data_IF_739511521790
#
_entry.id   IF_739511521790
#
_cell.length_a   1.000
_cell.length_b   1.000
_cell.length_c   1.000
_cell.angle_alpha   90.00
_cell.angle_beta   90.00
_cell.angle_gamma   90.00
#
_symmetry.space_group_name_H-M   'P 1'
#
loop_
_entity.id
_entity.type
_entity.pdbx_description
1 polymer ?
#
# COMPACT_ATOMS: atom_id res chain seq x y z
N UNK A 1 -4.99 16.53 -20.85
CA UNK A 1 -6.26 17.89 -20.72
C UNK A 1 -7.85 17.35 -20.07
N UNK A 2 -7.95 15.56 -20.52
CA UNK A 2 -8.80 14.55 -19.67
C UNK A 2 -9.11 14.35 -18.55
N UNK A 3 -8.21 14.04 -17.67
CA UNK A 3 -8.09 14.56 -16.30
C UNK A 3 -8.44 15.53 -15.72
N UNK A 4 -7.24 16.93 -15.96
CA UNK A 4 -8.24 18.35 -15.57
C UNK A 4 -9.36 18.54 -15.53
N UNK A 5 -10.16 18.44 -16.86
CA UNK A 5 -11.89 18.29 -16.93
C UNK A 5 -12.03 17.59 -16.11
N UNK A 6 -12.18 15.80 -15.76
CA UNK A 6 -12.55 15.24 -14.69
C UNK A 6 -12.34 16.09 -13.82
N UNK A 7 -11.54 16.15 -12.84
CA UNK A 7 -11.25 17.09 -11.68
C UNK A 7 -12.40 18.09 -11.35
N UNK A 8 -12.34 19.11 -12.62
CA UNK A 8 -13.18 20.30 -12.37
C UNK A 8 -14.64 20.16 -12.69
N UNK A 9 -15.23 19.00 -13.40
CA UNK A 9 -16.22 18.26 -13.15
C UNK A 9 -16.88 17.80 -11.58
N UNK A 10 -15.61 17.06 -11.24
CA UNK A 10 -15.97 16.43 -9.80
C UNK A 10 -16.26 17.36 -8.45
N UNK A 11 -14.92 18.44 -8.91
CA UNK A 11 -15.35 19.85 -8.21
C UNK A 11 -16.49 20.46 -8.24
N UNK A 12 -16.72 20.72 -9.50
CA UNK A 12 -18.34 21.53 -9.44
C UNK A 12 -19.58 20.86 -9.28
N UNK A 13 -19.54 19.58 -8.91
CA UNK A 13 -20.12 18.56 -8.23
C UNK A 13 -20.55 18.36 -6.45
N UNK A 14 -19.33 19.15 -5.66
CA UNK A 14 -19.12 19.31 -4.48
C UNK A 14 -18.28 18.43 -3.98
N UNK A 15 -17.67 17.32 -5.07
CA UNK A 15 -16.78 16.52 -4.78
C UNK A 15 -15.36 17.15 -4.21
N UNK A 16 -14.87 16.88 -3.00
CA UNK A 16 -13.72 17.17 -2.57
C UNK A 16 -12.19 16.16 -2.93
N UNK A 17 -11.42 17.06 -3.54
CA UNK A 17 -10.03 16.15 -4.01
C UNK A 17 -9.05 16.83 -3.17
N UNK A 18 -8.56 15.25 -2.03
CA UNK A 18 -7.07 15.80 -1.51
C UNK A 18 -5.94 15.12 -2.28
N UNK A 19 -5.04 16.23 -2.00
CA UNK A 19 -3.68 16.06 -2.74
C UNK A 19 -2.60 15.19 -1.76
N UNK A 20 -3.26 14.00 -0.87
CA UNK A 20 -2.10 13.18 -0.31
C UNK A 20 -1.89 11.46 -0.49
N UNK A 21 -0.80 11.07 0.24
CA UNK A 21 -0.52 9.84 -0.22
C UNK A 21 -1.20 9.30 0.65
N UNK A 22 -2.00 8.07 -0.19
CA UNK A 22 -2.60 7.03 0.77
C UNK A 22 -1.83 6.15 1.01
N UNK A 23 -1.64 5.75 2.63
CA UNK A 23 -0.62 4.71 3.12
C UNK A 23 -0.96 3.64 3.59
N UNK A 24 -2.48 3.46 3.90
CA UNK A 24 -3.68 2.11 3.81
C UNK A 24 -5.10 2.72 4.00
N UNK A 25 -5.57 1.29 4.35
CA UNK A 25 -7.05 1.04 4.29
C UNK A 25 -7.25 0.18 5.81
N UNK A 26 -8.02 0.46 6.91
CA UNK A 26 -8.35 -0.16 7.64
C UNK A 26 -9.98 -0.40 7.83
N UNK A 27 -10.23 -1.36 8.12
CA UNK A 27 -11.62 -1.58 8.66
C UNK A 27 -12.09 -2.34 9.92
N UNK A 28 -13.07 -1.15 10.67
CA UNK A 28 -13.18 -1.51 12.16
C UNK A 28 -14.89 -1.35 12.21
N UNK A 29 -15.48 -0.57 12.03
CA UNK A 29 -17.14 -0.73 12.14
C UNK A 29 -17.38 0.02 10.73
N UNK A 30 -16.08 0.71 10.08
CA UNK A 30 -16.50 1.12 9.06
C UNK A 30 -15.15 1.19 8.06
N UNK A 31 -15.20 1.14 6.89
CA UNK A 31 -13.62 1.66 5.98
C UNK A 31 -12.91 2.92 6.41
N UNK A 32 -12.01 2.63 6.54
CA UNK A 32 -11.24 3.82 6.74
C UNK A 32 -9.82 4.19 6.15
N UNK A 33 -9.66 5.10 5.20
CA UNK A 33 -8.74 5.40 4.48
C UNK A 33 -7.29 6.54 5.05
N UNK A 34 -6.70 5.52 5.80
CA UNK A 34 -5.10 6.11 5.94
C UNK A 34 -4.00 6.85 5.29
N UNK A 35 -3.91 8.29 6.03
CA UNK A 35 -3.10 9.36 4.64
C UNK A 35 -2.22 10.24 5.92
N UNK A 36 -1.13 10.72 5.58
CA UNK A 36 -0.65 11.95 6.00
C UNK A 36 -1.19 13.15 6.96
N UNK A 37 -1.97 13.44 5.92
CA UNK A 37 -2.61 14.26 6.50
C UNK A 37 -3.99 13.99 7.54
N UNK A 38 -3.94 12.35 7.76
CA UNK A 38 -5.18 11.95 8.60
C UNK A 38 -6.06 11.02 8.27
N UNK A 39 -6.44 10.28 9.13
CA UNK A 39 -7.45 9.45 8.41
C UNK A 39 -9.39 9.99 8.00
N UNK A 40 -9.09 9.21 7.28
CA UNK A 40 -10.68 9.38 6.68
C UNK A 40 -11.99 8.38 6.68
N UNK A 41 -13.09 8.53 7.54
CA UNK A 41 -13.73 7.30 7.34
C UNK A 41 -14.55 7.20 6.29
N UNK A 42 -15.12 6.49 5.26
CA UNK A 42 -15.91 6.26 4.62
C UNK A 42 -16.62 4.84 4.09
N UNK A 43 -17.85 4.65 3.81
CA UNK A 43 -18.96 3.98 3.78
C UNK A 43 -18.59 2.81 2.09
N UNK A 44 -18.08 3.24 1.53
CA UNK A 44 -16.83 2.55 0.16
C UNK A 44 -15.87 2.84 0.04
N UNK A 45 -15.37 2.06 -0.49
CA UNK A 45 -14.05 2.57 -1.71
C UNK A 45 -13.79 1.87 -2.92
N UNK A 46 -13.13 2.95 -3.85
CA UNK A 46 -12.69 2.79 -4.67
C UNK A 46 -11.45 2.75 -5.53
N UNK A 47 -10.33 1.86 -5.36
CA UNK A 47 -9.05 1.36 -5.48
C UNK A 47 -9.16 1.52 -7.22
N UNK A 48 -8.60 3.09 -7.45
CA UNK A 48 -8.04 3.15 -8.75
C UNK A 48 -6.79 3.31 -8.82
N UNK A 49 -5.46 3.29 -8.16
CA UNK A 49 -4.36 3.48 -7.95
C UNK A 49 -3.48 3.24 -8.85
N UNK A 50 -4.09 2.57 -10.09
CA UNK A 50 -3.09 2.14 -11.66
C UNK A 50 -2.27 0.84 -11.05
N UNK A 51 -0.84 0.55 -11.94
CA UNK A 51 -0.63 -0.70 -11.66
C UNK A 51 1.04 0.14 -11.82
N UNK A 52 1.81 0.41 -10.53
CA UNK A 52 3.01 0.46 -10.00
C UNK A 52 3.68 -0.32 -9.26
N UNK A 53 4.93 -1.53 -9.59
CA UNK A 53 5.63 -1.75 -9.02
C UNK A 53 6.58 -1.46 -8.68
N UNK A 54 7.38 -0.77 -8.35
CA UNK A 54 9.29 -0.26 -8.55
C UNK A 54 9.46 -1.97 -8.35
N UNK A 55 10.54 -2.29 -9.09
CA UNK A 55 11.25 -3.17 -8.71
C UNK A 55 12.34 -3.00 -8.64
N UNK A 56 12.69 -3.27 -7.34
CA UNK A 56 14.13 -3.13 -6.30
C UNK A 56 15.37 -4.24 -7.42
N UNK A 57 16.31 -3.51 -7.48
CA UNK A 57 17.24 -4.45 -7.80
C UNK A 57 18.18 -5.04 -6.97
N UNK A 58 17.88 -5.52 -5.77
CA UNK A 58 18.44 -6.06 -4.47
C UNK A 58 19.16 -7.80 -4.52
N UNK A 59 20.28 -7.66 -4.41
CA UNK A 59 20.03 -8.93 -4.16
C UNK A 59 19.93 -9.41 -3.17
N UNK A 60 19.20 -10.91 -3.34
CA UNK A 60 19.21 -11.56 -2.12
C UNK A 60 16.99 -11.76 -1.97
N UNK A 61 16.80 -10.13 -2.46
CA UNK A 61 15.74 -9.62 -2.22
C UNK A 61 14.24 -10.92 -2.70
N UNK A 62 14.63 -11.15 -3.86
CA UNK A 62 13.00 -12.62 -4.41
C UNK A 62 13.38 -13.66 -3.42
N UNK A 63 15.04 -14.20 -3.20
CA UNK A 63 15.34 -15.24 -2.98
C UNK A 63 15.00 -15.75 -1.70
N UNK A 64 14.78 -14.32 -0.47
CA UNK A 64 14.79 -14.37 0.34
C UNK A 64 12.73 -13.87 0.67
N UNK A 65 12.00 -13.58 -0.51
CA UNK A 65 10.50 -13.68 -0.04
C UNK A 65 9.77 -14.67 0.48
N UNK A 66 9.28 -14.13 0.97
CA UNK A 66 8.30 -14.91 2.46
C UNK A 66 9.20 -15.93 3.47
N UNK A 67 10.46 -15.37 2.81
CA UNK A 67 11.60 -16.03 4.06
C UNK A 67 12.29 -14.99 4.74
N UNK A 68 11.68 -14.38 5.49
CA UNK A 68 11.90 -13.12 6.60
C UNK A 68 11.94 -11.61 5.46
N UNK A 69 11.46 -11.81 4.19
CA UNK A 69 11.31 -10.75 3.49
C UNK A 69 10.03 -10.52 3.11
N UNK A 70 9.30 -9.52 3.57
CA UNK A 70 7.48 -9.17 3.08
C UNK A 70 7.22 -7.80 2.61
N UNK A 71 6.05 -8.07 1.89
CA UNK A 71 5.48 -6.23 1.74
C UNK A 71 3.92 -6.06 2.09
N UNK A 72 3.63 -6.65 3.55
CA UNK A 72 2.71 -6.22 4.07
C UNK A 72 3.16 -6.25 5.80
N UNK A 73 3.08 -5.36 6.65
CA UNK A 73 3.64 -5.22 7.89
C UNK A 73 2.03 -6.04 8.77
N UNK A 74 0.39 -5.46 7.84
CA UNK A 74 -0.17 -5.71 8.55
C UNK A 74 -0.66 -7.57 8.23
N UNK A 75 -0.42 -8.26 7.54
CA UNK A 75 -0.33 -9.15 7.29
C UNK A 75 0.42 -9.88 8.05
N UNK A 76 1.66 -10.22 8.23
CA UNK A 76 2.56 -10.88 8.63
C UNK A 76 3.92 -10.44 9.47
N UNK A 77 3.74 -8.99 10.31
CA UNK A 77 4.29 -8.29 11.28
C UNK A 77 3.80 -9.16 12.32
N UNK A 78 3.08 -10.01 12.82
CA UNK A 78 2.44 -11.13 14.07
C UNK A 78 3.74 -11.92 14.06
N UNK A 79 3.81 -12.73 12.80
CA UNK A 79 4.92 -13.73 12.77
C UNK A 79 6.57 -13.34 13.30
N UNK A 80 6.41 -11.86 13.91
CA UNK A 80 7.85 -11.46 13.76
C UNK A 80 7.68 -10.88 14.92
N UNK A 81 7.21 -11.55 15.95
CA UNK A 81 6.81 -10.77 17.59
C UNK A 81 8.19 -10.84 18.40
N UNK A 82 8.92 -9.75 18.68
CA UNK A 82 10.05 -9.48 19.09
C UNK A 82 11.13 -9.73 18.83
N UNK A 83 10.98 -9.32 17.56
CA UNK A 83 12.38 -9.27 16.54
C UNK A 83 12.75 -8.14 16.14
N UNK A 84 13.85 -8.15 15.21
CA UNK A 84 14.61 -7.07 15.15
C UNK A 84 14.20 -6.91 13.75
N UNK A 85 13.33 -6.04 13.10
CA UNK A 85 12.58 -5.80 12.22
C UNK A 85 13.40 -4.57 11.39
N UNK A 86 13.44 -4.78 10.05
CA UNK A 86 13.68 -3.47 9.09
C UNK A 86 12.16 -2.53 8.09
N UNK A 87 12.50 -2.15 7.56
CA UNK A 87 11.19 -1.39 7.21
C UNK A 87 12.20 -0.77 5.63
N UNK A 88 12.18 -0.98 4.50
CA UNK A 88 12.90 -0.68 3.48
C UNK A 88 12.27 0.22 2.86
N UNK A 89 12.28 1.62 2.89
CA UNK A 89 11.31 2.69 1.72
C UNK A 89 11.64 3.81 2.21
N UNK A 90 11.48 5.12 1.65
CA UNK A 90 11.89 6.17 2.07
C UNK A 90 10.60 7.33 2.24
N UNK A 91 9.27 6.69 2.05
CA UNK A 91 8.33 8.51 2.53
C UNK A 91 7.39 7.50 3.21
N UNK A 92 5.86 8.39 3.41
CA UNK A 92 4.93 8.34 4.55
C UNK A 92 4.23 6.75 4.37
N UNK A 93 4.68 5.87 3.45
CA UNK A 93 4.33 4.64 3.11
C UNK A 93 5.24 3.89 4.21
N UNK A 94 6.62 3.92 3.89
CA UNK A 94 7.60 3.15 4.70
C UNK A 94 7.21 3.50 6.36
N UNK A 95 7.46 5.05 6.53
CA UNK A 95 6.52 5.47 8.35
C UNK A 95 5.58 4.79 8.67
N UNK A 96 4.65 4.50 7.83
CA UNK A 96 3.06 3.89 8.07
C UNK A 96 3.33 2.61 8.44
N UNK A 97 4.51 1.61 7.45
CA UNK A 97 4.53 0.09 8.01
C UNK A 97 5.54 0.02 9.40
N UNK A 98 6.65 1.15 9.69
CA UNK A 98 7.07 0.87 10.94
C UNK A 98 6.17 1.49 11.80
N UNK A 99 5.52 2.12 11.91
CA UNK A 99 4.19 2.52 13.07
C UNK A 99 3.36 1.15 12.89
N UNK A 100 3.09 0.19 11.93
CA UNK A 100 2.37 -0.86 12.15
C UNK A 100 3.35 -2.25 12.85
N UNK A 101 4.31 -2.02 12.40
CA UNK A 101 5.40 -3.02 12.75
C UNK A 101 5.91 -3.06 14.54
N UNK A 102 5.96 -1.68 14.99
CA UNK A 102 6.23 -0.81 16.52
C UNK A 102 5.03 -1.47 17.36
N UNK A 103 4.58 -2.21 16.82
CA UNK A 103 3.28 -2.80 18.10
C UNK A 103 3.49 -4.20 18.73
N UNK A 104 4.55 -5.16 17.39
CA UNK A 104 5.12 -6.54 17.84
C UNK A 104 6.45 -6.54 17.53
N UNK A 105 7.27 -5.70 17.38
CA UNK A 105 8.83 -5.98 17.43
C UNK A 105 9.30 -5.38 18.26
N UNK A 106 10.20 -5.87 18.48
CA UNK A 106 11.35 -5.56 19.50
C UNK A 106 12.45 -4.02 19.39
N UNK A 107 12.45 -3.91 17.88
CA UNK A 107 12.88 -2.87 17.65
C UNK A 107 12.67 -2.55 15.92
N UNK A 108 12.50 -1.58 15.26
CA UNK A 108 12.10 -1.37 13.88
C UNK A 108 13.67 -0.26 13.61
N UNK A 109 13.76 -0.14 12.17
CA UNK A 109 14.54 0.51 11.92
C UNK A 109 14.12 0.79 10.15
N UNK A 110 14.24 2.34 9.88
CA UNK A 110 13.72 2.31 8.31
C UNK A 110 15.33 2.36 7.80
N UNK A 111 15.11 1.69 6.38
CA UNK A 111 16.64 1.90 5.35
C UNK A 111 16.04 2.60 3.90
N UNK A 112 16.95 3.63 3.90
CA UNK A 112 16.42 4.32 2.59
C UNK A 112 16.68 3.76 1.08
N UNK A 113 17.56 2.93 1.12
CA UNK A 113 18.56 2.34 0.27
C UNK A 113 19.46 3.68 -0.42
N UNK A 114 20.22 4.29 0.46
CA UNK A 114 20.98 5.91 -0.59
C UNK A 114 20.00 7.08 -0.65
N UNK A 115 18.89 6.76 -0.30
CA UNK A 115 17.90 8.55 -0.60
C UNK A 115 18.05 8.92 0.62
N UNK A 116 17.29 10.16 0.66
CA UNK A 116 16.95 10.98 1.94
C UNK A 116 15.80 10.45 2.29
N UNK A 117 15.47 10.73 3.68
CA UNK A 117 14.14 10.16 4.45
C UNK A 117 13.21 11.43 3.96
N UNK A 118 12.03 11.26 3.43
CA UNK A 118 11.16 12.04 3.06
C UNK A 118 9.81 12.25 3.66
N UNK A 119 9.18 11.69 4.64
CA UNK A 119 8.29 11.23 5.35
C UNK A 119 8.06 12.90 5.59
N UNK A 120 6.71 12.59 5.11
CA UNK A 120 5.78 14.40 6.30
C UNK A 120 5.23 14.11 7.50
N UNK A 121 4.67 12.65 7.95
CA UNK A 121 4.71 12.55 9.26
C UNK A 121 5.83 12.77 10.13
N UNK A 122 5.10 12.81 11.70
CA UNK A 122 6.37 12.75 12.88
C UNK A 122 6.39 10.90 12.59
N UNK A 123 8.16 11.20 12.51
CA UNK A 123 9.17 9.90 12.75
C UNK A 123 9.58 9.71 14.46
N UNK A 124 9.46 8.72 14.55
CA UNK A 124 10.17 7.73 15.95
C UNK A 124 11.09 7.07 15.72
N UNK A 125 11.12 6.85 14.40
CA UNK A 125 12.43 5.49 14.28
C UNK A 125 13.63 5.48 13.78
N UNK A 126 14.87 5.15 14.18
CA UNK A 126 15.69 4.82 13.72
C UNK A 126 16.18 5.03 11.99
N UNK A 127 16.37 6.07 11.40
CA UNK A 127 16.72 6.32 9.83
C UNK A 127 18.44 5.67 9.63
N UNK A 128 18.51 4.79 8.64
CA UNK A 128 19.70 4.44 7.93
C UNK A 128 19.34 4.44 6.38
N UNK A 129 20.65 5.76 6.45
CA UNK A 129 20.95 5.68 4.71
C UNK A 129 21.44 5.37 3.82
N UNK A 130 22.16 4.11 4.55
CA UNK A 130 22.84 3.88 3.30
C UNK A 130 22.47 2.71 2.30
N UNK A 131 23.26 2.75 1.20
CA UNK A 131 22.98 2.14 0.07
C UNK A 131 22.81 0.48 0.47
N UNK A 132 21.94 -0.26 0.00
CA UNK A 132 22.10 -1.79 0.45
C UNK A 132 22.33 -2.36 -0.81
N UNK A 133 23.46 -3.12 -0.72
CA UNK A 133 24.04 -4.14 -1.41
C UNK A 133 23.48 -5.18 -1.91
N UNK A 134 23.02 -6.43 -0.61
CA UNK A 134 22.80 -7.42 -0.52
C UNK A 134 22.02 -7.64 0.75
N UNK A 135 20.77 -8.68 0.13
CA UNK A 135 20.26 -9.46 1.59
C UNK A 135 21.22 -10.51 1.60
N UNK A 136 20.91 -10.63 3.37
CA UNK A 136 22.17 -11.91 3.40
C UNK A 136 20.71 -12.91 4.38
N UNK A 137 21.05 -14.17 3.91
CA UNK A 137 20.59 -15.44 4.27
C UNK A 137 20.29 -16.63 3.45
N UNK A 138 20.56 -17.55 3.93
CA UNK A 138 20.43 -19.14 3.12
C UNK A 138 19.09 -19.55 3.28
N UNK A 139 18.48 -19.90 4.46
CA UNK A 139 17.54 -20.64 4.69
C UNK A 139 16.60 -19.48 4.63
N UNK A 140 16.91 -18.32 5.56
CA UNK A 140 15.96 -17.02 5.51
C UNK A 140 16.33 -16.13 5.80
N UNK A 141 16.10 -14.38 6.12
CA UNK A 141 17.19 -13.18 5.98
C UNK A 141 17.38 -13.18 7.37
N UNK A 142 18.40 -12.99 7.77
CA UNK A 142 20.20 -12.89 8.43
C UNK A 142 19.92 -11.29 9.13
N UNK A 143 20.03 -10.36 7.40
CA UNK A 143 20.57 -9.22 7.60
C UNK A 143 20.67 -8.63 6.10
N UNK A 144 21.36 -7.43 6.47
CA UNK A 144 21.62 -6.28 5.39
C UNK A 144 22.96 -6.27 5.19
N UNK A 145 23.51 -6.33 3.85
CA UNK A 145 25.08 -5.65 3.61
C UNK A 145 25.21 -4.57 3.13
N UNK A 146 25.33 -3.68 3.39
CA UNK A 146 25.48 -2.38 2.83
C UNK A 146 26.77 -2.14 1.79
N UNK A 147 26.60 -1.57 0.43
CA UNK A 147 27.50 -0.89 -0.50
C UNK A 147 28.87 -0.27 0.21
N UNK A 148 29.12 0.38 1.74
CA UNK A 148 30.07 0.37 2.43
C UNK A 148 31.12 -0.78 3.16
N UNK A 149 30.25 -1.95 2.97
CA UNK A 149 31.21 -3.23 3.27
C UNK A 149 30.17 -3.24 5.09
N UNK A 150 29.53 -2.20 5.36
CA UNK A 150 29.00 -3.08 6.86
C UNK A 150 27.65 -3.93 6.77
N UNK A 151 27.32 -4.00 7.97
CA UNK A 151 26.40 -5.02 8.03
C UNK A 151 25.43 -4.58 9.10
N UNK A 152 24.49 -5.19 8.85
CA UNK A 152 23.10 -5.04 10.31
C UNK A 152 22.42 -6.28 10.13
N UNK A 153 22.45 -7.04 11.50
CA UNK A 153 21.65 -8.58 11.54
C UNK A 153 19.94 -8.24 11.45
N UNK A 154 18.93 -8.59 10.95
CA UNK A 154 17.65 -8.73 10.74
C UNK A 154 17.40 -9.87 11.01
N UNK A 155 15.80 -10.16 11.59
CA UNK A 155 14.70 -10.90 11.31
C UNK A 155 13.93 -10.91 10.46
N UNK A 156 13.67 -9.60 9.87
CA UNK A 156 12.68 -9.38 9.15
C UNK A 156 13.05 -8.37 8.64
N UNK A 157 12.40 -8.30 6.74
CA UNK A 157 12.73 -6.91 6.03
C UNK A 157 11.38 -6.75 5.50
N UNK A 158 10.38 -6.03 5.61
CA UNK A 158 9.30 -5.26 5.25
C UNK A 158 9.06 -4.36 4.12
N UNK A 159 9.29 -4.32 2.78
CA UNK A 159 9.57 -3.57 1.44
C UNK A 159 8.52 -2.74 0.93
N UNK A 160 8.44 -1.44 1.33
CA UNK A 160 7.47 -0.25 1.06
C UNK A 160 8.23 0.99 0.74
N UNK A 161 8.51 0.46 -0.68
CA UNK A 161 9.45 2.15 -1.52
C UNK A 161 8.54 2.51 -2.48
N UNK A 162 8.87 3.46 -2.21
CA UNK A 162 7.62 4.35 -3.19
C UNK A 162 6.31 4.88 -2.43
N UNK A 163 4.99 4.21 -2.88
CA UNK A 163 3.74 4.92 -2.68
C UNK A 163 3.30 3.22 -2.51
N UNK A 164 2.25 2.85 -2.00
CA UNK A 164 1.06 1.49 -1.83
C UNK A 164 0.80 1.25 -3.01
N UNK A 165 1.05 -0.02 -3.32
CA UNK A 165 0.25 -0.43 -5.01
C UNK A 165 -1.15 -0.71 -4.41
N UNK A 166 -1.82 -1.39 -5.89
CA UNK A 166 -3.16 -1.79 -5.80
C UNK A 166 -2.63 -2.93 -4.67
N UNK A 167 -1.83 -4.06 -5.22
CA UNK A 167 -1.86 -5.56 -4.66
C UNK A 167 -1.39 -5.15 -3.13
N UNK A 168 -0.50 -3.67 -2.25
CA UNK A 168 -0.40 -3.72 -1.29
C UNK A 168 -1.50 -3.71 -0.56
N UNK A 169 -2.53 -2.55 -0.52
CA UNK A 169 -3.94 -2.43 -0.57
C UNK A 169 -4.85 -3.42 -0.34
N UNK A 170 -4.73 -4.25 -1.57
CA UNK A 170 -5.34 -5.82 -1.45
C UNK A 170 -5.07 -6.41 -0.26
N UNK A 171 -3.76 -6.94 -0.79
CA UNK A 171 -3.21 -7.82 0.28
C UNK A 171 -3.66 -7.29 1.99
N UNK A 172 -3.53 -6.65 2.53
CA UNK A 172 -3.75 -5.65 3.38
C UNK A 172 -5.05 -6.09 4.05
N UNK A 173 -6.36 -5.72 3.18
CA UNK A 173 -7.40 -5.78 3.08
C UNK A 173 -8.17 -7.05 2.81
N UNK A 174 -7.23 -8.12 2.31
CA UNK A 174 -7.93 -9.22 1.79
C UNK A 174 -8.48 -9.62 1.20
N UNK A 175 -8.39 -8.77 0.07
CA UNK A 175 -9.08 -8.82 -1.33
C UNK A 175 -8.19 -9.72 -2.25
N UNK A 176 -9.08 -10.55 -3.15
CA UNK A 176 -8.28 -11.28 -4.06
C UNK A 176 -7.72 -10.86 -5.23
N UNK A 177 -6.38 -11.23 -5.10
CA UNK A 177 -5.51 -11.09 -6.74
C UNK A 177 -5.49 -12.37 -7.64
N UNK A 178 -5.71 -12.24 -8.94
CA UNK A 178 -5.31 -13.01 -9.98
C UNK A 178 -4.32 -12.33 -10.62
N UNK A 179 -3.09 -13.30 -10.79
CA UNK A 179 -2.04 -12.54 -11.66
C UNK A 179 -1.36 -11.37 -11.29
N UNK A 180 -1.86 -11.08 -9.94
CA UNK A 180 -1.20 -9.82 -9.41
C UNK A 180 -1.82 -8.59 -9.72
N UNK A 181 -3.50 -8.63 -10.10
CA UNK A 181 -4.60 -7.81 -10.24
C UNK A 181 -5.18 -8.09 -9.45
N UNK A 182 -6.03 -6.92 -8.93
CA UNK A 182 -7.10 -7.18 -8.01
C UNK A 182 -8.27 -7.10 -8.96
N UNK A 183 -8.89 -8.66 -8.49
CA UNK A 183 -10.51 -9.45 -8.91
C UNK A 183 -11.50 -8.40 -8.42
N UNK A 184 -12.33 -8.43 -9.65
CA UNK A 184 -13.49 -7.56 -9.34
C UNK A 184 -14.75 -8.48 -10.30
N UNK A 185 -15.98 -8.35 -9.74
CA UNK A 185 -16.87 -8.74 -10.80
C UNK A 185 -17.59 -7.69 -11.89
N UNK A 186 -18.47 -8.33 -12.44
CA UNK A 186 -19.38 -7.52 -13.79
C UNK A 186 -19.97 -5.83 -13.21
N UNK A 187 -19.46 -5.51 -12.12
CA UNK A 187 -19.97 -4.41 -11.52
C UNK A 187 -18.54 -3.69 -11.09
N UNK A 188 -17.41 -4.33 -11.33
CA UNK A 188 -16.16 -3.83 -10.62
C UNK A 188 -15.86 -3.87 -8.76
N UNK A 189 -17.30 -4.61 -8.62
CA UNK A 189 -16.55 -5.10 -7.07
C UNK A 189 -15.52 -6.27 -6.59
N UNK A 190 -14.74 -6.34 -5.66
CA UNK A 190 -13.80 -7.18 -5.04
C UNK A 190 -14.89 -8.21 -4.34
N UNK A 191 -14.24 -9.02 -4.05
CA UNK A 191 -14.96 -10.09 -2.81
C UNK A 191 -15.22 -9.70 -1.91
N UNK A 192 -14.56 -8.58 -1.36
CA UNK A 192 -14.90 -7.82 0.03
C UNK A 192 -16.15 -6.90 -0.29
N UNK A 193 -17.12 -6.98 0.12
CA UNK A 193 -18.67 -5.84 -0.06
C UNK A 193 -18.21 -4.10 0.60
N UNK A 194 -18.71 -3.16 -0.76
CA UNK A 194 -18.04 -1.83 -0.11
C UNK A 194 -16.28 -1.62 -0.63
N UNK A 195 -15.99 -2.93 -1.00
CA UNK A 195 -14.70 -2.53 -2.30
C UNK A 195 -14.68 -2.51 -3.35
N UNK A 196 -14.29 -1.55 -4.22
CA UNK A 196 -14.32 -1.45 -5.37
C UNK A 196 -13.14 -1.17 -6.32
N UNK A 197 -12.61 -1.35 -7.65
CA UNK A 197 -12.12 -0.99 -8.39
C UNK A 197 -12.15 -0.96 -9.78
N UNK A 198 -11.07 0.04 -9.88
CA UNK A 198 -11.29 0.11 -11.57
C UNK A 198 -9.62 0.22 -11.95
N UNK A 199 -9.46 0.35 -13.63
CA UNK A 199 -8.27 1.01 -14.33
C UNK A 199 -7.18 0.13 -14.13
N UNK A 200 -5.55 0.28 -14.41
CA UNK A 200 -4.64 -0.41 -14.34
C UNK A 200 -4.37 -1.71 -13.35
N UNK A 201 -5.11 -1.54 -12.10
CA UNK A 201 -5.20 -2.26 -11.23
C UNK A 201 -6.11 -3.91 -11.17
N UNK A 202 -7.06 -3.74 -12.21
CA UNK A 202 -7.48 -4.11 -12.30
C UNK A 202 -7.08 -5.39 -13.75
N UNK A 203 -6.35 -5.05 -14.12
CA UNK A 203 -5.80 -5.69 -15.07
C UNK A 203 -6.27 -5.47 -16.93
N UNK A 204 -6.20 -6.45 -17.48
CA UNK A 204 -7.07 -6.29 -18.87
C UNK A 204 -6.74 -5.31 -20.28
N UNK A 205 -7.55 -4.36 -20.55
CA UNK A 205 -6.51 -3.60 -21.48
C UNK A 205 -6.11 -2.05 -20.82
N UNK A 206 -5.02 -2.02 -20.47
CA UNK A 206 -3.92 -0.61 -19.89
C UNK A 206 -3.88 0.40 -21.16
N UNK A 207 -5.08 1.04 -21.14
CA UNK A 207 -5.72 2.40 -21.86
C UNK A 207 -6.31 3.04 -20.90
N UNK A 208 -6.40 4.33 -21.04
CA UNK A 208 -6.93 5.80 -20.62
C UNK A 208 -8.47 5.40 -20.79
N UNK A 209 -9.14 5.10 -22.27
CA UNK A 209 -10.39 4.85 -22.14
C UNK A 209 -11.14 3.68 -21.20
N UNK A 210 -10.10 2.47 -21.51
CA UNK A 210 -11.06 1.42 -20.54
C UNK A 210 -10.42 1.62 -18.97
N UNK A 211 -9.67 2.60 -18.32
CA UNK A 211 -9.51 2.98 -16.97
C UNK A 211 -10.80 4.16 -16.41
N UNK A 212 -11.76 4.81 -17.86
CA UNK A 212 -12.64 5.41 -17.80
C UNK A 212 -13.66 4.69 -17.47
N UNK A 213 -13.65 4.38 -18.40
CA UNK A 213 -15.49 3.20 -18.56
C UNK A 213 -15.67 2.70 -17.27
N UNK A 214 -14.18 1.46 -16.89
CA UNK A 214 -14.43 0.81 -15.76
C UNK A 214 -14.28 1.68 -14.43
N UNK A 215 -14.01 3.03 -14.02
CA UNK A 215 -14.51 4.35 -13.26
C UNK A 215 -15.66 4.59 -13.18
N UNK A 216 -15.92 4.67 -14.39
CA UNK A 216 -17.73 5.48 -14.14
C UNK A 216 -18.84 3.78 -13.38
N UNK A 217 -18.35 2.62 -14.05
CA UNK A 217 -18.99 1.31 -13.15
C UNK A 217 -18.81 1.33 -11.79
N UNK A 218 -17.24 1.19 -11.63
CA UNK A 218 -17.36 1.10 -10.28
C UNK A 218 -17.88 2.05 -9.51
N UNK A 219 -17.90 3.51 -10.26
CA UNK A 219 -18.49 4.86 -9.35
C UNK A 219 -19.87 4.85 -9.36
N UNK A 220 -20.45 3.76 -9.81
CA UNK A 220 -21.71 3.93 -9.91
C UNK A 220 -22.43 2.55 -8.87
N UNK A 221 -21.64 1.37 -8.90
CA UNK A 221 -21.82 0.28 -8.03
C UNK A 221 -21.57 0.71 -6.81
N UNK A 222 -20.63 1.63 -6.67
CA UNK A 222 -20.14 2.02 -4.79
C UNK A 222 -21.25 2.86 -4.25
N UNK A 223 -22.00 3.94 -5.56
CA UNK A 223 -23.28 4.76 -5.01
C UNK A 223 -24.20 4.05 -5.10
N UNK A 224 -24.80 2.59 -5.67
CA UNK A 224 -25.79 2.19 -5.31
C UNK A 224 -25.39 1.70 -4.22
N UNK A 225 -24.35 0.72 -3.86
CA UNK A 225 -24.24 -0.07 -2.78
C UNK A 225 -23.95 0.77 -1.65
N UNK A 226 -24.09 2.43 -1.28
CA UNK A 226 -23.92 2.71 -0.37
C UNK A 226 -25.60 3.49 -0.37
N UNK A 227 -26.50 3.52 -0.86
CA UNK A 227 -27.48 4.01 -1.08
C UNK A 227 -28.46 2.77 -0.68
N UNK A 228 -28.46 1.54 -0.62
CA UNK A 228 -28.31 0.00 -0.30
C UNK A 228 -28.34 -0.26 1.11
N UNK A 229 -27.03 -0.16 1.55
CA UNK A 229 -26.46 -0.87 3.09
C UNK A 229 -27.29 0.39 4.09
N UNK A 230 -26.69 1.55 3.92
CA UNK A 230 -27.51 3.32 4.30
C UNK A 230 -28.11 3.79 4.12
N UNK A 231 -29.16 3.35 3.99
CA UNK A 231 -30.78 4.03 3.43
C UNK A 231 -30.63 5.28 4.58
N UNK A 232 -30.88 6.65 3.72
CA UNK A 232 -31.75 7.87 4.85
C UNK A 232 -32.27 7.67 5.51
N UNK A 233 -32.33 7.66 6.30
CA UNK A 233 -33.56 7.58 7.30
C UNK A 233 -34.20 9.21 6.39
N UNK A 234 -35.45 8.95 5.99
CA UNK A 234 -36.33 10.38 5.72
C UNK A 234 -37.31 10.42 6.83
#
# INVERSE_FOLDING_TARGET
EVQKRGEEQYKSLGGEILNTEVTGIGFTEAFEVETALGNYPCRAVVIAVGKSRKRLKIKGLNELEGRGVSYCAVCDGFCFKDKILGVLGDGDYALNEAKHLSGFAKEVTVFTDGKPFSATGENSFPVDERVVEELKGEAKLEGILFADGSYVELDGLFVAVGQASAADFAMKLGVELVDGNIFVDENNMTNLPGIFAAGDCIGGLLQLTTAVGEGAVAGQSAAEYVKKQYPKNI
#
